data_IF_863882891737
#
_entry.id   IF_863882891737
#
_cell.length_a   1.000
_cell.length_b   1.000
_cell.length_c   1.000
_cell.angle_alpha   90.00
_cell.angle_beta   90.00
_cell.angle_gamma   90.00
#
_symmetry.space_group_name_H-M   'P 1'
#
loop_
_entity.id
_entity.type
_entity.pdbx_description
1 polymer ?
#
# COMPACT_ATOMS: atom_id res chain seq x y z
N UNK A 1 -27.14 43.98 -27.86
CA UNK A 1 -26.55 43.75 -26.24
C UNK A 1 -26.96 42.43 -26.24
N UNK A 2 -28.14 41.52 -26.65
CA UNK A 2 -28.32 40.06 -26.19
C UNK A 2 -27.63 39.20 -26.32
N UNK A 3 -27.20 39.60 -27.76
CA UNK A 3 -25.66 38.42 -28.19
C UNK A 3 -24.52 38.49 -27.55
N UNK A 4 -23.98 39.47 -26.96
CA UNK A 4 -22.93 39.43 -26.37
C UNK A 4 -23.19 38.90 -24.97
N UNK A 5 -24.37 39.23 -24.30
CA UNK A 5 -24.17 38.70 -23.20
C UNK A 5 -24.58 37.29 -23.03
N UNK A 6 -25.19 36.77 -24.19
CA UNK A 6 -25.50 35.38 -24.74
C UNK A 6 -23.67 34.45 -24.42
N UNK A 7 -23.05 35.21 -25.32
CA UNK A 7 -21.70 34.50 -25.46
C UNK A 7 -21.09 34.30 -24.01
N UNK A 8 -21.02 35.10 -23.63
CA UNK A 8 -20.34 35.45 -22.12
C UNK A 8 -20.68 34.53 -21.20
N UNK A 9 -22.54 34.20 -21.26
CA UNK A 9 -22.80 33.01 -20.27
C UNK A 9 -22.51 31.33 -21.01
N UNK A 10 -22.53 31.11 -22.38
CA UNK A 10 -21.93 30.14 -22.68
C UNK A 10 -20.43 29.61 -22.59
N UNK A 11 -19.44 30.97 -22.17
CA UNK A 11 -18.04 31.19 -22.13
C UNK A 11 -18.27 30.76 -20.77
N UNK A 12 -19.05 31.22 -19.61
CA UNK A 12 -18.67 31.06 -18.70
C UNK A 12 -18.80 29.13 -17.64
N UNK A 13 -20.06 28.86 -18.72
CA UNK A 13 -20.62 27.47 -18.34
C UNK A 13 -19.40 26.34 -18.78
N UNK A 14 -18.73 26.80 -20.14
CA UNK A 14 -17.87 26.13 -20.34
C UNK A 14 -16.56 25.78 -19.60
N UNK A 15 -16.24 26.76 -18.82
CA UNK A 15 -15.09 27.00 -18.13
C UNK A 15 -15.25 26.14 -16.85
N UNK A 16 -16.24 26.37 -16.05
CA UNK A 16 -17.05 25.88 -14.67
C UNK A 16 -16.90 24.07 -15.43
N UNK A 17 -17.71 23.47 -16.72
CA UNK A 17 -17.78 22.40 -16.85
C UNK A 17 -16.35 21.96 -16.62
N UNK A 18 -15.84 22.21 -17.71
CA UNK A 18 -14.07 21.81 -17.54
C UNK A 18 -13.79 21.68 -15.96
N UNK A 19 -13.77 22.68 -15.11
CA UNK A 19 -13.18 22.76 -13.80
C UNK A 19 -13.91 21.81 -12.84
N UNK A 20 -14.90 21.49 -12.87
CA UNK A 20 -15.51 20.23 -12.33
C UNK A 20 -15.02 18.85 -12.33
N UNK A 21 -14.81 18.75 -13.86
CA UNK A 21 -14.28 17.26 -14.96
C UNK A 21 -12.67 17.11 -13.96
N UNK A 22 -12.16 18.14 -14.13
CA UNK A 22 -10.40 17.54 -13.45
C UNK A 22 -10.22 18.05 -12.16
N UNK A 23 -11.47 18.98 -11.32
CA UNK A 23 -11.47 18.81 -9.84
C UNK A 23 -11.60 17.18 -9.60
N UNK A 24 -12.99 16.15 -10.25
CA UNK A 24 -13.09 15.30 -9.72
C UNK A 24 -11.95 14.08 -10.01
N UNK A 25 -11.12 14.09 -11.68
CA UNK A 25 -10.27 13.77 -11.60
C UNK A 25 -9.02 13.65 -10.70
N UNK A 26 -8.97 15.11 -10.04
CA UNK A 26 -7.69 14.93 -8.86
C UNK A 26 -7.93 14.66 -7.90
N UNK A 27 -9.50 14.70 -6.98
CA UNK A 27 -9.62 13.80 -6.44
C UNK A 27 -9.52 12.54 -6.53
N UNK A 28 -9.83 11.93 -7.51
CA UNK A 28 -9.76 10.02 -7.79
C UNK A 28 -8.24 9.96 -7.52
N UNK A 29 -7.18 10.52 -8.19
CA UNK A 29 -5.30 10.09 -8.32
C UNK A 29 -5.41 10.70 -6.87
N UNK A 30 -5.53 11.25 -5.84
CA UNK A 30 -5.10 11.84 -4.93
C UNK A 30 -5.47 10.76 -4.07
N UNK A 31 -7.24 10.41 -4.02
CA UNK A 31 -7.30 9.05 -3.12
C UNK A 31 -6.53 7.50 -3.42
N UNK A 32 -6.22 7.33 -4.96
CA UNK A 32 -5.34 6.36 -5.42
C UNK A 32 -4.19 6.79 -4.94
N UNK A 33 -3.35 7.70 -4.48
CA UNK A 33 -1.93 7.88 -4.28
C UNK A 33 -1.82 8.10 -2.57
N UNK A 34 -2.77 8.24 -2.09
CA UNK A 34 -2.90 8.11 -0.56
C UNK A 34 -3.32 6.65 -0.28
N UNK A 35 -4.10 6.17 -0.65
CA UNK A 35 -4.19 4.52 -0.76
C UNK A 35 -2.34 3.65 -0.86
N UNK A 36 -2.19 4.07 -1.95
CA UNK A 36 -0.74 3.60 -2.13
C UNK A 36 0.37 4.08 -1.34
N UNK A 37 0.29 4.83 -0.86
CA UNK A 37 1.38 5.48 0.33
C UNK A 37 1.15 4.95 1.59
N UNK A 38 0.20 4.38 2.22
CA UNK A 38 -0.77 3.82 3.22
C UNK A 38 -0.58 2.37 2.86
N UNK A 39 -0.71 1.73 2.38
CA UNK A 39 -0.31 0.37 1.88
C UNK A 39 1.51 0.65 2.18
N UNK A 40 2.02 1.11 1.59
CA UNK A 40 3.64 1.59 1.33
C UNK A 40 4.03 1.56 3.28
N UNK A 41 3.56 2.04 3.68
CA UNK A 41 3.90 2.49 5.46
C UNK A 41 3.51 1.44 6.07
N UNK A 42 2.24 0.59 6.19
CA UNK A 42 1.53 -0.95 6.31
C UNK A 42 2.71 -1.77 5.88
N UNK A 43 3.09 -1.78 5.16
CA UNK A 43 4.29 -2.73 4.81
C UNK A 43 5.71 -2.52 5.17
N UNK A 44 6.36 -1.31 5.24
CA UNK A 44 7.37 -0.75 5.72
C UNK A 44 7.39 -1.36 7.32
N UNK A 45 6.16 -1.11 8.07
CA UNK A 45 6.35 -1.08 9.37
C UNK A 45 5.87 -2.87 9.75
N UNK A 46 5.30 -3.66 8.35
CA UNK A 46 5.38 -5.37 8.91
C UNK A 46 6.77 -5.70 8.49
N UNK A 47 7.99 -4.87 8.07
CA UNK A 47 8.97 -5.52 7.59
C UNK A 47 10.11 -5.19 8.64
N UNK A 48 9.67 -4.21 9.52
CA UNK A 48 10.83 -3.95 10.69
C UNK A 48 10.12 -4.75 11.73
N UNK A 49 8.83 -5.32 11.67
CA UNK A 49 8.56 -6.13 12.73
C UNK A 49 9.13 -7.30 12.37
N UNK A 50 8.74 -7.83 10.94
CA UNK A 50 9.74 -8.76 10.24
C UNK A 50 11.38 -9.28 10.73
N UNK A 51 12.27 -8.02 11.03
CA UNK A 51 13.03 -8.11 11.29
C UNK A 51 13.65 -8.19 12.76
N UNK A 52 12.05 -7.64 13.40
CA UNK A 52 12.41 -7.70 15.07
C UNK A 52 11.84 -9.20 15.21
N UNK A 53 11.30 -10.08 14.72
CA UNK A 53 10.97 -11.81 14.68
C UNK A 53 12.65 -12.16 14.20
N UNK A 54 12.94 -11.79 13.46
CA UNK A 54 13.90 -12.57 13.18
C UNK A 54 15.18 -12.58 13.97
N UNK A 55 15.59 -11.59 15.12
CA UNK A 55 16.02 -11.01 15.94
C UNK A 55 16.10 -12.03 17.44
N UNK A 56 14.62 -11.96 17.61
CA UNK A 56 14.09 -12.36 19.09
C UNK A 56 14.77 -14.12 18.53
N UNK A 57 14.80 -14.81 19.93
CA UNK A 57 14.89 -16.07 20.12
C UNK A 57 13.61 -16.69 20.23
N UNK A 58 14.04 -18.34 20.05
CA UNK A 58 12.02 -18.29 19.65
C UNK A 58 11.72 -19.51 20.64
N UNK A 59 12.30 -19.06 22.18
CA UNK A 59 11.84 -19.34 23.15
C UNK A 59 10.80 -18.16 23.81
N UNK A 60 10.81 -17.09 22.85
CA UNK A 60 10.34 -15.79 23.04
C UNK A 60 9.44 -16.03 21.89
N UNK A 61 8.77 -16.56 20.96
CA UNK A 61 8.02 -16.58 19.74
C UNK A 61 8.44 -16.02 18.82
N UNK A 62 9.71 -16.01 18.84
CA UNK A 62 10.83 -15.34 17.37
C UNK A 62 11.19 -16.54 16.42
N UNK A 63 11.69 -15.73 15.32
CA UNK A 63 12.26 -16.67 14.32
C UNK A 63 13.88 -17.28 14.98
N UNK A 64 14.90 -16.97 15.30
CA UNK A 64 15.75 -17.23 16.28
C UNK A 64 16.76 -16.97 15.42
N UNK A 65 16.92 -16.58 14.54
CA UNK A 65 17.86 -16.18 13.20
C UNK A 65 17.22 -16.98 12.13
N UNK A 66 15.79 -17.09 11.53
CA UNK A 66 15.28 -17.49 10.78
C UNK A 66 13.92 -16.94 10.67
N UNK A 67 13.89 -16.06 9.12
CA UNK A 67 12.13 -15.93 9.11
C UNK A 67 11.44 -17.55 8.21
N UNK A 68 12.30 -18.78 8.69
CA UNK A 68 10.94 -19.84 8.17
C UNK A 68 10.13 -19.79 9.62
N UNK A 69 8.65 -19.56 9.17
CA UNK A 69 8.04 -19.99 10.75
C UNK A 69 6.92 -18.07 10.05
N UNK A 70 7.52 -17.32 10.03
CA UNK A 70 6.92 -16.35 10.21
C UNK A 70 5.52 -16.09 9.59
N UNK A 71 4.49 -15.70 10.44
CA UNK A 71 3.20 -15.34 10.09
C UNK A 71 2.71 -14.18 10.13
N UNK A 72 1.53 -13.79 9.44
CA UNK A 72 0.99 -12.96 9.55
C UNK A 72 1.38 -12.00 11.15
N UNK A 73 0.62 -12.95 12.15
CA UNK A 73 0.28 -12.85 13.71
C UNK A 73 1.77 -12.31 13.93
N UNK A 74 2.62 -12.72 13.90
CA UNK A 74 3.99 -12.07 13.84
C UNK A 74 4.47 -11.02 13.59
N UNK A 75 3.75 -10.44 12.74
CA UNK A 75 3.69 -8.91 11.91
C UNK A 75 2.64 -8.20 13.13
N UNK A 76 1.20 -8.52 13.52
CA UNK A 76 0.72 -7.60 14.40
C UNK A 76 -0.91 -8.10 14.02
N UNK A 77 -1.09 -9.05 13.15
CA UNK A 77 -2.66 -9.63 12.62
C UNK A 77 -2.93 -10.24 13.35
N UNK A 78 -4.59 -10.53 13.63
CA UNK A 78 -5.17 -11.24 14.52
C UNK A 78 -5.24 -12.42 13.56
N UNK A 79 -4.46 -12.55 12.22
CA UNK A 79 -4.51 -13.88 11.38
C UNK A 79 -3.39 -14.31 10.88
N UNK A 80 -3.25 -15.28 10.47
CA UNK A 80 -1.86 -16.10 10.07
C UNK A 80 -1.61 -15.94 8.73
N UNK A 81 -2.88 -16.19 7.71
CA UNK A 81 -2.79 -16.49 6.67
C UNK A 81 -3.29 -14.88 5.11
N UNK A 82 -4.39 -14.08 5.94
CA UNK A 82 -4.34 -12.73 5.61
C UNK A 82 -4.62 -11.74 6.53
N UNK A 83 -4.02 -10.83 6.39
CA UNK A 83 -4.16 -9.87 7.25
C UNK A 83 -4.69 -9.00 6.25
N UNK A 84 -6.15 -8.29 6.91
CA UNK A 84 -7.29 -7.11 5.47
C UNK A 84 -7.14 -5.83 6.50
N UNK A 85 -6.60 -5.22 5.95
CA UNK A 85 -7.10 -3.55 6.82
C UNK A 85 -8.05 -2.45 5.46
N UNK A 86 -8.38 -1.11 6.03
CA UNK A 86 -9.32 -0.57 5.01
C UNK A 86 -8.29 -0.22 4.02
N UNK A 87 -7.14 -0.36 4.10
CA UNK A 87 -5.80 0.20 2.97
C UNK A 87 -5.99 -0.84 2.16
N UNK A 88 -5.71 -2.73 1.96
CA UNK A 88 -5.96 -3.42 1.74
C UNK A 88 -5.61 -4.46 2.11
N UNK A 89 -5.28 -5.76 0.61
CA UNK A 89 -4.60 -7.20 1.56
C UNK A 89 -3.58 -7.35 1.87
N UNK A 90 -2.48 -8.02 2.78
CA UNK A 90 -1.28 -8.14 3.36
C UNK A 90 -1.34 -9.52 3.43
N UNK A 91 -0.47 -10.27 2.88
CA UNK A 91 0.53 -11.66 2.56
C UNK A 91 2.13 -11.65 2.95
N UNK A 92 2.26 -12.47 3.46
CA UNK A 92 3.34 -13.12 3.31
C UNK A 92 3.82 -14.54 2.37
N UNK A 93 4.12 -13.90 1.05
CA UNK A 93 4.47 -14.45 -0.46
C UNK A 93 5.52 -15.79 0.00
N UNK A 94 6.71 -15.26 0.77
CA UNK A 94 7.82 -16.45 0.92
C UNK A 94 8.65 -16.25 2.31
N UNK A 95 8.84 -17.09 3.26
CA UNK A 95 9.82 -17.04 4.22
C UNK A 95 10.63 -17.86 4.21
N UNK A 96 11.87 -18.07 3.94
CA UNK A 96 12.81 -18.49 4.00
C UNK A 96 14.01 -18.40 5.27
N UNK A 97 15.02 -18.94 5.70
CA UNK A 97 16.10 -19.14 6.88
C UNK A 97 16.34 -17.00 6.51
N UNK A 98 16.71 -16.92 5.35
CA UNK A 98 17.74 -15.57 5.03
C UNK A 98 16.65 -14.35 4.67
N UNK A 99 15.75 -14.77 4.22
CA UNK A 99 14.52 -13.86 3.43
C UNK A 99 13.03 -13.79 3.57
N UNK A 100 12.17 -12.95 4.03
CA UNK A 100 10.97 -12.78 3.90
C UNK A 100 10.49 -11.68 2.87
N UNK A 101 9.56 -12.11 2.18
CA UNK A 101 8.93 -11.23 0.98
C UNK A 101 7.46 -11.03 1.54
N UNK A 102 7.22 -9.64 1.67
CA UNK A 102 6.14 -9.14 1.81
C UNK A 102 5.02 -8.55 0.96
N UNK A 103 3.77 -8.76 0.95
CA UNK A 103 3.31 -8.49 -0.36
C UNK A 103 1.73 -7.38 0.18
N UNK A 104 1.83 -6.59 -0.17
CA UNK A 104 0.07 -5.89 0.01
C UNK A 104 -0.20 -5.27 -1.50
N UNK A 105 -1.27 -6.13 -0.87
CA UNK A 105 -2.58 -5.38 -2.31
C UNK A 105 -3.80 -4.25 -1.96
N UNK A 106 -3.57 -3.18 -2.83
CA UNK A 106 -4.73 -1.92 -2.20
C UNK A 106 -6.04 -2.69 -2.94
N UNK A 107 -6.64 -2.04 -1.76
CA UNK A 107 -8.32 -1.99 -1.86
C UNK A 107 -8.87 -1.08 -2.57
N UNK A 108 -7.93 0.05 -3.45
CA UNK A 108 -8.60 1.03 -4.50
C UNK A 108 -8.26 0.56 -5.65
N UNK A 109 -7.04 -0.26 -6.25
CA UNK A 109 -6.62 -0.81 -7.13
C UNK A 109 -6.52 -1.81 -7.27
N UNK A 110 -7.46 -2.58 -8.14
CA UNK A 110 -7.85 -4.30 -7.57
C UNK A 110 -6.40 -4.74 -8.51
N UNK A 111 -5.63 -4.22 -9.03
CA UNK A 111 -4.49 -4.30 -9.69
C UNK A 111 -3.12 -3.91 -8.99
N UNK A 112 -2.86 -3.11 -8.10
CA UNK A 112 -1.56 -2.54 -7.95
C UNK A 112 -1.28 -3.49 -6.35
N UNK A 113 0.05 -4.09 -6.30
CA UNK A 113 0.77 -4.63 -5.57
C UNK A 113 1.96 -3.97 -4.69
N UNK A 114 2.40 -3.56 -3.50
CA UNK A 114 3.49 -3.36 -3.09
C UNK A 114 4.10 -4.47 -2.77
N UNK A 115 5.76 -4.74 -2.80
CA UNK A 115 6.20 -6.19 -2.63
C UNK A 115 7.78 -5.73 -1.76
N UNK A 116 7.76 -5.73 -0.67
CA UNK A 116 9.06 -5.48 -0.17
C UNK A 116 9.89 -7.16 0.26
N UNK A 117 11.50 -7.26 0.13
CA UNK A 117 11.88 -8.38 0.93
C UNK A 117 12.64 -7.59 1.87
N UNK A 118 12.54 -8.16 2.86
CA UNK A 118 13.23 -8.85 4.11
C UNK A 118 14.42 -9.09 4.26
N UNK A 119 15.95 -8.64 4.33
CA UNK A 119 16.80 -9.58 4.83
C UNK A 119 17.32 -9.21 6.15
N UNK A 120 17.96 -9.78 7.11
CA UNK A 120 18.45 -9.96 8.63
C UNK A 120 18.71 -8.33 8.24
N UNK A 121 19.86 -8.03 7.56
CA UNK A 121 20.41 -6.48 7.82
C UNK A 121 19.88 -5.46 6.91
N UNK A 122 18.97 -5.44 6.21
CA UNK A 122 18.35 -5.04 4.83
C UNK A 122 17.05 -5.15 4.31
N UNK A 123 16.41 -3.64 4.17
CA UNK A 123 15.53 -4.09 3.36
C UNK A 123 15.25 -3.90 2.12
N UNK A 124 15.01 -4.19 1.11
CA UNK A 124 14.63 -4.27 0.06
C UNK A 124 13.67 -2.98 -0.40
N UNK A 125 13.80 -1.90 -1.60
CA UNK A 125 13.20 -0.64 -1.91
C UNK A 125 11.86 -1.20 -2.43
N UNK A 126 10.72 -0.92 -1.84
CA UNK A 126 8.94 -1.33 -2.48
C UNK A 126 9.58 -1.53 -3.79
N UNK A 127 8.69 -2.75 -4.36
CA UNK A 127 8.62 -2.53 -5.57
C UNK A 127 6.95 -2.60 -5.95
N UNK A 128 6.69 -1.25 -6.98
CA UNK A 128 5.18 -1.75 -7.30
C UNK A 128 5.01 -1.93 -8.28
N UNK A 129 3.90 -3.11 -8.14
CA UNK A 129 3.21 -3.75 -9.62
C UNK A 129 1.80 -2.96 -10.32
N UNK A 130 1.61 -2.41 -10.99
CA UNK A 130 -0.18 -1.67 -11.66
C UNK A 130 -0.57 -0.35 -10.78
N UNK A 131 0.26 -0.01 -10.34
CA UNK A 131 0.40 2.03 -10.15
C UNK A 131 0.84 2.20 -11.79
#
# INVERSE_FOLDING_TARGET
MGSQQLLLIVLGVIIVGIAVVVGISIFGSNADQANKDAVTQDILRMASQAQGYYRKPTMLGGGGNSFSGLDLQDLGFSTASSGINANGSYAVSAATASTATLVGSSSTVASATVQITVSPDAVSSPTYSGY
#
